data_IF_596879955759
#
_entry.id   IF_596879955759
#
_cell.length_a   1.000
_cell.length_b   1.000
_cell.length_c   1.000
_cell.angle_alpha   90.00
_cell.angle_beta   90.00
_cell.angle_gamma   90.00
#
_symmetry.space_group_name_H-M   'P 1'
#
loop_
_entity.id
_entity.type
_entity.pdbx_description
1 polymer ?
#
# COMPACT_ATOMS: atom_id res chain seq x y z
N UNK A 1 11.21 20.50 -7.53
CA UNK A 1 10.22 19.39 -7.99
C UNK A 1 10.25 18.32 -6.73
N UNK A 2 9.19 18.19 -6.05
CA UNK A 2 8.97 16.95 -5.65
C UNK A 2 8.44 16.05 -6.32
N UNK A 3 8.60 15.06 -6.75
CA UNK A 3 8.75 13.85 -6.94
C UNK A 3 7.45 13.49 -6.22
N UNK A 4 6.23 13.10 -5.91
CA UNK A 4 5.46 11.80 -4.72
C UNK A 4 6.29 10.59 -4.87
N UNK A 5 6.39 9.54 -3.94
CA UNK A 5 6.75 8.37 -3.79
C UNK A 5 6.38 7.54 -5.04
N UNK A 6 7.66 7.24 -5.66
CA UNK A 6 7.69 6.11 -6.60
C UNK A 6 7.47 4.56 -6.35
N UNK A 7 6.87 3.73 -6.69
CA UNK A 7 7.21 2.64 -6.20
C UNK A 7 8.50 1.72 -7.06
N UNK A 8 8.97 1.32 -6.30
CA UNK A 8 10.47 0.70 -6.17
C UNK A 8 10.41 -0.78 -6.24
N UNK A 9 9.57 -1.32 -6.07
CA UNK A 9 9.40 -2.90 -5.64
C UNK A 9 8.66 -3.59 -4.42
N UNK A 10 8.74 -4.76 -4.33
CA UNK A 10 8.11 -5.40 -3.45
C UNK A 10 8.94 -6.97 -2.79
N UNK A 11 9.11 -6.74 -1.26
CA UNK A 11 9.33 -8.21 -0.66
C UNK A 11 8.54 -8.93 -0.47
N UNK A 12 8.83 -10.04 -0.25
CA UNK A 12 7.64 -11.08 0.43
C UNK A 12 8.44 -11.41 2.12
N UNK A 13 8.02 -11.01 3.07
CA UNK A 13 8.35 -11.80 4.49
C UNK A 13 7.76 -12.10 5.16
N UNK A 14 7.51 -13.72 4.99
CA UNK A 14 6.59 -15.03 5.43
C UNK A 14 5.22 -14.73 5.18
N UNK A 15 4.43 -14.33 5.81
CA UNK A 15 2.72 -14.24 5.33
C UNK A 15 2.62 -12.46 4.63
N UNK A 16 3.72 -11.70 4.83
CA UNK A 16 3.68 -10.01 5.00
C UNK A 16 4.15 -9.94 3.37
N UNK A 17 3.87 -8.93 2.90
CA UNK A 17 4.53 -8.05 1.40
C UNK A 17 5.34 -6.41 2.16
N UNK A 18 6.83 -6.65 2.05
CA UNK A 18 6.56 -4.91 2.08
C UNK A 18 7.14 -4.51 1.12
N UNK A 19 6.35 -3.35 0.87
CA UNK A 19 6.22 -2.55 -0.65
C UNK A 19 7.28 -1.35 -0.29
N UNK A 20 8.24 -1.44 -1.27
CA UNK A 20 9.30 0.11 -1.06
C UNK A 20 9.26 1.04 -2.37
N UNK A 21 9.19 2.37 -1.70
CA UNK A 21 9.20 3.44 -2.62
C UNK A 21 10.51 4.00 -2.66
N UNK A 22 10.85 4.79 -3.46
CA UNK A 22 11.66 6.04 -3.70
C UNK A 22 11.18 6.99 -3.79
N UNK A 23 12.30 8.13 -3.92
CA UNK A 23 11.73 9.82 -3.89
C UNK A 23 10.52 9.88 -2.47
N UNK A 24 10.69 9.09 -1.62
CA UNK A 24 9.95 9.38 -0.09
C UNK A 24 10.44 10.64 0.34
N UNK A 25 11.52 11.71 0.34
CA UNK A 25 11.35 12.80 0.93
C UNK A 25 11.93 12.42 2.95
N UNK A 26 10.86 12.94 3.42
CA UNK A 26 10.84 12.94 4.60
C UNK A 26 9.82 11.57 5.42
N UNK A 27 9.70 10.81 4.17
CA UNK A 27 8.78 9.56 4.53
C UNK A 27 7.46 9.37 3.67
N UNK A 28 6.75 8.35 4.42
CA UNK A 28 5.61 7.78 3.52
C UNK A 28 4.47 8.54 4.87
N UNK A 29 3.26 8.93 4.31
CA UNK A 29 2.38 9.62 5.21
C UNK A 29 0.98 9.36 3.93
N UNK A 30 0.11 8.84 5.03
CA UNK A 30 -0.98 8.46 4.87
C UNK A 30 -1.85 9.83 4.45
N UNK A 31 -2.27 10.20 3.06
CA UNK A 31 -2.40 11.55 2.38
C UNK A 31 -4.02 11.18 2.07
N UNK A 32 -4.64 12.35 2.19
CA UNK A 32 -6.17 12.39 1.34
C UNK A 32 -6.21 13.74 0.51
N UNK A 33 -6.36 13.91 -1.03
CA UNK A 33 -6.23 14.55 -1.79
C UNK A 33 -7.37 14.75 -1.81
N UNK A 34 -7.97 16.00 -2.07
CA UNK A 34 -9.73 16.57 -1.97
C UNK A 34 -9.33 17.59 -3.49
N UNK A 35 -9.50 16.87 -4.72
CA UNK A 35 -9.28 17.73 -5.96
C UNK A 35 -8.09 18.72 -6.25
N UNK A 36 -8.32 19.63 -6.79
CA UNK A 36 -6.62 20.31 -6.55
C UNK A 36 -5.83 20.83 -5.21
N UNK A 37 -6.47 20.69 -3.87
CA UNK A 37 -6.22 21.07 -3.02
C UNK A 37 -4.31 20.46 -2.59
N UNK A 38 -3.73 20.66 -1.87
CA UNK A 38 -2.46 19.73 -1.08
C UNK A 38 -2.79 18.72 -0.68
N UNK A 39 -1.93 17.69 -0.78
CA UNK A 39 -2.37 16.34 0.16
C UNK A 39 -2.40 16.83 1.27
N UNK A 40 -3.24 16.78 2.08
CA UNK A 40 -3.75 16.58 3.33
C UNK A 40 -3.10 15.10 4.64
N UNK A 41 -2.45 15.31 4.95
CA UNK A 41 -2.15 14.02 6.19
C UNK A 41 -3.21 13.80 7.07
N UNK A 42 -3.79 12.29 6.92
CA UNK A 42 -4.47 11.66 7.28
C UNK A 42 -3.36 10.75 8.72
N UNK A 43 -2.93 11.88 9.71
CA UNK A 43 -2.00 11.35 10.63
C UNK A 43 -2.61 10.07 11.66
N UNK A 44 -2.07 9.13 11.67
CA UNK A 44 -2.40 8.05 12.52
C UNK A 44 -3.43 6.91 11.44
N UNK A 45 -4.19 7.43 10.54
CA UNK A 45 -4.87 6.44 9.60
C UNK A 45 -3.74 5.16 8.94
N UNK A 46 -4.10 3.96 9.02
CA UNK A 46 -3.77 3.04 8.33
C UNK A 46 -3.31 3.25 6.27
N UNK A 47 -2.44 2.90 5.64
CA UNK A 47 -3.28 3.18 4.46
C UNK A 47 -4.25 2.01 3.98
N UNK A 48 -5.38 2.34 3.20
CA UNK A 48 -6.61 1.65 2.67
C UNK A 48 -6.07 1.39 1.35
N UNK A 49 -7.11 0.83 0.86
CA UNK A 49 -6.84 0.36 -0.67
C UNK A 49 -6.16 -0.80 -1.11
N UNK A 50 -5.58 -1.49 -0.54
CA UNK A 50 -4.15 -2.63 -0.68
C UNK A 50 -5.19 -3.94 -0.59
N UNK A 51 -4.79 -4.45 -1.81
CA UNK A 51 -5.51 -5.91 -1.70
C UNK A 51 -4.42 -7.46 -2.43
N UNK A 52 -3.72 -8.44 -1.34
CA UNK A 52 -3.15 -9.32 -1.32
C UNK A 52 -4.23 -10.52 -2.46
N UNK A 53 -2.90 -11.15 -3.18
CA UNK A 53 -3.26 -12.50 -3.53
C UNK A 53 -3.12 -13.66 -3.21
N UNK A 54 -3.50 -14.76 -2.70
CA UNK A 54 -3.61 -16.07 -1.87
C UNK A 54 -2.43 -16.81 -3.22
N UNK A 55 -2.19 -18.27 -3.15
CA UNK A 55 -1.59 -19.13 -3.42
C UNK A 55 -2.83 -19.60 -4.57
N UNK A 56 -3.77 -19.78 -4.31
CA UNK A 56 -5.34 -19.71 -5.42
C UNK A 56 -5.67 -18.99 -6.48
N UNK A 57 -4.92 -17.95 -6.21
CA UNK A 57 -4.83 -16.54 -6.92
C UNK A 57 -6.50 -15.53 -6.86
N UNK A 58 -7.00 -16.12 -5.41
CA UNK A 58 -7.73 -15.31 -5.10
C UNK A 58 -7.56 -13.90 -4.62
N UNK A 59 -7.96 -12.87 -4.78
CA UNK A 59 -7.90 -11.25 -4.23
C UNK A 59 -8.29 -10.94 -3.53
N UNK A 60 -7.94 -10.17 -1.64
CA UNK A 60 -8.37 -10.15 -0.70
C UNK A 60 -8.13 -8.97 0.02
N UNK A 61 -9.01 -8.28 0.29
CA UNK A 61 -8.81 -7.17 0.73
C UNK A 61 -7.56 -6.90 2.28
N UNK A 62 -6.75 -6.48 2.37
CA UNK A 62 -5.76 -6.42 3.00
C UNK A 62 -4.92 -5.61 4.19
N UNK A 63 -4.87 -5.36 4.94
CA UNK A 63 -4.46 -4.64 5.97
C UNK A 63 -3.12 -4.10 5.86
N UNK A 64 -2.72 -2.42 5.49
CA UNK A 64 -1.46 -2.04 5.29
C UNK A 64 -0.70 -0.95 6.18
N UNK A 65 0.52 -1.00 6.92
CA UNK A 65 0.72 -0.23 7.61
C UNK A 65 1.81 0.71 7.33
N UNK A 66 2.52 1.81 7.28
CA UNK A 66 3.40 2.68 7.08
C UNK A 66 4.63 1.85 8.42
N UNK A 67 5.96 1.67 8.14
CA UNK A 67 6.96 0.77 8.30
C UNK A 67 8.36 1.80 8.19
N UNK A 68 8.27 3.27 8.89
CA UNK A 68 9.23 4.14 8.12
C UNK A 68 9.42 4.53 6.82
N UNK A 69 9.84 4.47 5.31
CA UNK A 69 9.81 4.25 4.08
C UNK A 69 9.35 3.38 3.32
N UNK A 70 8.72 2.59 3.97
CA UNK A 70 7.99 1.14 3.23
C UNK A 70 6.39 1.04 3.83
N UNK A 71 5.73 0.35 2.97
CA UNK A 71 4.43 -0.06 3.72
C UNK A 71 4.15 -1.66 3.59
N UNK A 72 4.22 -2.53 4.94
CA UNK A 72 3.97 -3.33 5.22
C UNK A 72 2.50 -3.82 4.72
N UNK A 73 2.06 -4.78 3.33
CA UNK A 73 0.94 -5.28 3.36
C UNK A 73 0.38 -7.15 4.43
N UNK A 74 -0.76 -7.08 4.82
CA UNK A 74 -0.99 -8.41 5.01
C UNK A 74 -2.36 -8.92 4.95
N UNK A 75 -2.55 -10.20 5.45
CA UNK A 75 -4.09 -10.61 5.51
C UNK A 75 -3.42 -11.85 6.61
N UNK A 76 -4.76 -12.09 7.79
CA UNK A 76 -4.28 -12.89 8.76
C UNK A 76 -4.21 -14.30 7.94
N UNK A 77 -5.54 -14.43 6.99
CA UNK A 77 -6.05 -15.47 6.57
C UNK A 77 -4.89 -16.11 5.12
N UNK A 78 -4.25 -15.33 4.47
CA UNK A 78 -3.18 -15.69 3.51
C UNK A 78 -2.02 -15.74 3.69
N UNK A 79 -1.52 -16.60 3.92
CA UNK A 79 -0.42 -17.32 4.89
C UNK A 79 1.12 -16.90 3.72
N UNK A 80 1.07 -16.75 2.58
CA UNK A 80 1.58 -17.32 1.51
C UNK A 80 1.20 -16.42 0.38
N UNK A 81 1.28 -14.43 0.16
CA UNK A 81 0.85 -13.91 -0.72
C UNK A 81 1.80 -13.98 -1.59
N UNK A 82 1.36 -13.69 -2.56
CA UNK A 82 1.89 -13.91 -4.07
C UNK A 82 2.25 -12.26 -5.03
N UNK A 83 1.28 -11.69 -4.50
CA UNK A 83 0.82 -10.49 -5.50
C UNK A 83 0.37 -9.50 -4.34
N UNK A 84 0.54 -8.12 -4.96
CA UNK A 84 -0.19 -6.60 -4.07
C UNK A 84 -0.94 -6.06 -5.23
N UNK A 85 -2.00 -5.33 -4.87
CA UNK A 85 -2.42 -4.17 -5.51
C UNK A 85 -2.97 -2.96 -4.96
N UNK A 86 -2.41 -1.65 -5.40
CA UNK A 86 -2.61 -0.65 -4.71
C UNK A 86 -3.75 -0.31 -5.68
N UNK A 87 -5.24 0.93 -4.88
CA UNK A 87 -6.14 1.41 -5.66
C UNK A 87 -6.64 0.80 -6.53
N UNK A 88 -6.67 -0.30 -6.60
CA UNK A 88 -8.06 -0.90 -7.09
C UNK A 88 -9.45 -0.65 -6.79
N UNK A 89 -10.17 -0.14 -7.00
CA UNK A 89 -11.25 -0.30 -6.91
C UNK A 89 -12.05 -0.44 -8.46
N UNK A 90 -12.55 -2.24 -7.90
CA UNK A 90 -14.04 -2.07 -9.15
C UNK A 90 -14.51 -0.94 -9.60
N UNK A 91 -14.20 -0.19 -10.22
CA UNK A 91 -15.39 0.46 -11.27
C UNK A 91 -16.12 0.13 -11.90
N UNK A 92 -17.36 -0.34 -11.13
CA UNK A 92 -18.59 -0.91 -11.96
C UNK A 92 -19.39 0.74 -12.47
N UNK A 93 -19.00 0.46 -13.94
CA UNK A 93 -19.90 1.61 -14.66
C UNK A 93 -20.89 0.35 -15.23
#
# INVERSE_FOLDING_TARGET
MYSGPLYKGMKKEGSKIRLSFDHVGSGLMTGKKEGLAPVKELSGEAPTHFAIQDTDGKWHWADARIDGETVLVWKEDVKDPQHVRFGYESNPV
#
